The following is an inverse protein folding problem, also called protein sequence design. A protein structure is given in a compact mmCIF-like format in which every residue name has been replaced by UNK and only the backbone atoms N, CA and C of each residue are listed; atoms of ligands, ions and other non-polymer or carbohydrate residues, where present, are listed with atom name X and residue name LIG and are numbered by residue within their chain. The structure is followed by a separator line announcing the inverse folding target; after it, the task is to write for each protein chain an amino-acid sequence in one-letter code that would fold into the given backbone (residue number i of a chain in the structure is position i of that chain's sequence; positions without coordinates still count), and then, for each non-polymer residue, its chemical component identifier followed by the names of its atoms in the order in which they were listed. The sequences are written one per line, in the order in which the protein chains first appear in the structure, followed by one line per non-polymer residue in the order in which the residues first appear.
data_IF_991546882310
#
_entry.id   IF_991546882310
#
_cell.length_a   1.000
_cell.length_b   1.000
_cell.length_c   1.000
_cell.angle_alpha   90.00
_cell.angle_beta   90.00
_cell.angle_gamma   90.00
#
_symmetry.space_group_name_H-M   'P 1'
#
loop_
_entity.id
_entity.type
_entity.pdbx_description
1 polymer ?
#
# COMPACT_ATOMS: atom_id res chain seq x y z
N UNK A 1 -66.46 -33.69 -61.59
CA UNK A 1 -65.90 -33.45 -60.69
C UNK A 1 -64.85 -34.47 -60.18
N UNK A 2 -63.59 -33.61 -59.89
CA UNK A 2 -62.44 -34.06 -59.55
C UNK A 2 -62.45 -34.83 -58.06
N UNK A 3 -62.34 -35.90 -57.24
CA UNK A 3 -62.28 -35.99 -56.28
C UNK A 3 -60.58 -35.80 -55.67
N UNK A 4 -60.34 -34.85 -54.31
CA UNK A 4 -58.98 -34.43 -54.31
C UNK A 4 -58.51 -35.45 -53.14
N UNK A 5 -57.40 -36.57 -53.34
CA UNK A 5 -57.19 -37.36 -52.06
C UNK A 5 -56.35 -36.52 -51.21
N UNK A 6 -56.41 -36.18 -50.00
CA UNK A 6 -56.42 -35.85 -48.94
C UNK A 6 -54.67 -36.64 -48.28
N UNK A 7 -53.70 -36.52 -48.31
CA UNK A 7 -52.55 -37.02 -48.10
C UNK A 7 -51.88 -36.45 -46.52
N UNK A 8 -52.39 -37.26 -45.99
CA UNK A 8 -51.84 -36.83 -44.33
C UNK A 8 -50.39 -37.14 -44.40
N UNK A 9 -49.61 -36.33 -43.63
CA UNK A 9 -48.38 -35.72 -43.72
C UNK A 9 -47.64 -36.48 -42.20
N UNK A 10 -47.42 -37.75 -42.20
CA UNK A 10 -47.24 -37.64 -40.58
C UNK A 10 -45.57 -37.08 -40.45
N UNK A 11 -45.41 -35.73 -39.85
CA UNK A 11 -44.23 -35.32 -38.99
C UNK A 11 -43.90 -36.09 -37.70
N UNK A 12 -42.64 -36.65 -38.14
CA UNK A 12 -41.93 -37.58 -37.02
C UNK A 12 -40.94 -36.01 -36.09
N UNK A 13 -41.52 -35.94 -35.12
CA UNK A 13 -40.36 -34.98 -34.66
C UNK A 13 -39.14 -36.02 -33.71
N UNK A 14 -38.00 -35.51 -34.37
CA UNK A 14 -37.00 -36.03 -33.92
C UNK A 14 -36.80 -35.24 -32.45
N UNK A 15 -36.88 -35.93 -31.02
CA UNK A 15 -36.10 -35.20 -29.91
C UNK A 15 -34.89 -35.35 -29.94
N UNK A 16 -34.00 -34.47 -30.36
CA UNK A 16 -32.69 -34.52 -30.50
C UNK A 16 -32.11 -34.24 -28.64
N UNK A 17 -32.45 -35.51 -28.24
CA UNK A 17 -32.04 -34.75 -26.07
C UNK A 17 -30.26 -35.05 -26.34
N UNK A 18 -30.26 -33.62 -26.34
CA UNK A 18 -28.77 -32.59 -26.25
C UNK A 18 -28.24 -33.20 -24.80
N UNK A 19 -27.59 -34.10 -24.94
CA UNK A 19 -27.10 -34.16 -23.46
C UNK A 19 -26.00 -33.24 -23.06
N UNK A 20 -26.45 -32.43 -22.16
CA UNK A 20 -25.51 -31.41 -21.46
C UNK A 20 -24.22 -31.90 -21.00
N UNK A 21 -22.91 -32.22 -21.27
CA UNK A 21 -22.17 -32.61 -20.87
C UNK A 21 -21.62 -31.44 -20.01
N UNK A 22 -21.90 -31.56 -18.81
CA UNK A 22 -21.04 -30.72 -17.89
C UNK A 22 -19.74 -31.13 -17.57
N UNK A 23 -19.12 -30.49 -18.73
CA UNK A 23 -17.09 -31.08 -18.61
C UNK A 23 -17.11 -30.06 -17.22
N UNK A 24 -16.61 -30.75 -16.13
CA UNK A 24 -15.99 -29.98 -15.42
C UNK A 24 -14.46 -29.04 -16.01
N UNK A 25 -14.95 -27.98 -16.17
CA UNK A 25 -13.67 -27.17 -16.87
C UNK A 25 -12.47 -26.98 -15.37
N UNK A 26 -11.50 -27.63 -16.20
CA UNK A 26 -10.19 -27.31 -15.26
C UNK A 26 -9.31 -26.14 -15.48
N UNK A 27 -8.58 -26.16 -14.13
CA UNK A 27 -7.90 -24.83 -14.46
C UNK A 27 -7.40 -24.91 -12.81
N UNK A 28 -6.55 -23.56 -12.38
CA UNK A 28 -5.98 -23.03 -10.90
C UNK A 28 -7.31 -22.87 -10.43
N UNK A 29 -6.88 -23.59 -9.14
CA UNK A 29 -8.41 -23.41 -8.08
C UNK A 29 -7.99 -22.45 -7.01
N UNK A 30 -6.44 -22.25 -7.35
CA UNK A 30 -5.81 -20.84 -6.23
C UNK A 30 -6.54 -19.92 -6.21
N UNK A 31 -7.08 -19.14 -5.50
CA UNK A 31 -7.57 -17.87 -5.46
C UNK A 31 -6.42 -16.89 -5.93
N UNK A 32 -5.20 -16.90 -4.84
CA UNK A 32 -3.70 -16.22 -5.00
C UNK A 32 -3.04 -16.49 -6.29
N UNK A 33 -3.28 -17.57 -7.64
CA UNK A 33 -2.77 -17.60 -8.16
C UNK A 33 -2.73 -16.63 -9.26
N UNK A 34 -1.95 -15.56 -10.31
CA UNK A 34 -2.26 -14.67 -10.97
C UNK A 34 -3.45 -15.57 -12.64
N UNK A 35 -2.82 -17.05 -12.15
CA UNK A 35 -3.66 -17.53 -13.59
C UNK A 35 -5.16 -18.50 -12.89
N UNK A 36 -5.43 -17.94 -11.58
CA UNK A 36 -6.62 -18.40 -11.18
C UNK A 36 -8.36 -18.27 -12.21
N UNK A 37 -8.81 -19.48 -12.13
CA UNK A 37 -10.11 -19.55 -12.78
C UNK A 37 -11.23 -19.68 -12.10
N UNK A 38 -11.67 -19.02 -11.24
CA UNK A 38 -13.10 -19.09 -10.58
C UNK A 38 -14.17 -20.04 -10.91
N UNK A 39 -14.28 -20.53 -12.45
CA UNK A 39 -15.06 -21.30 -12.94
C UNK A 39 -14.47 -22.99 -12.83
N UNK A 40 -13.42 -22.96 -12.54
CA UNK A 40 -12.38 -24.03 -12.57
C UNK A 40 -13.05 -24.88 -10.94
N UNK A 41 -13.67 -25.60 -11.59
CA UNK A 41 -13.88 -27.02 -10.52
C UNK A 41 -12.97 -28.09 -9.74
N UNK A 42 -11.36 -28.45 -10.65
CA UNK A 42 -11.11 -29.12 -10.27
C UNK A 42 -9.49 -28.53 -10.87
N UNK A 43 -8.19 -28.77 -10.26
CA UNK A 43 -6.91 -28.60 -10.39
C UNK A 43 -6.86 -29.41 -11.77
N UNK A 44 -6.12 -28.20 -12.89
CA UNK A 44 -5.45 -29.10 -14.37
C UNK A 44 -4.40 -29.41 -13.50
N UNK A 45 -3.85 -30.83 -14.15
CA UNK A 45 -2.22 -31.18 -13.73
C UNK A 45 -1.46 -31.20 -15.12
N UNK A 46 -2.19 -29.96 -15.99
CA UNK A 46 -0.92 -29.58 -16.87
C UNK A 46 -0.69 -27.92 -17.43
N UNK A 47 -1.74 -27.49 -16.32
CA UNK A 47 -1.92 -26.10 -15.61
C UNK A 47 -1.40 -25.61 -14.21
N UNK A 48 -0.20 -25.72 -13.91
CA UNK A 48 0.34 -25.51 -12.70
C UNK A 48 -0.29 -24.04 -12.15
N UNK A 49 -0.73 -23.54 -10.77
CA UNK A 49 -0.80 -22.27 -10.49
C UNK A 49 0.26 -21.75 -10.61
N UNK A 50 0.26 -20.51 -11.43
CA UNK A 50 1.35 -19.64 -11.51
C UNK A 50 1.01 -18.27 -10.29
N UNK A 51 2.26 -17.80 -9.41
CA UNK A 51 2.12 -16.75 -8.69
C UNK A 51 2.89 -15.58 -9.73
N UNK A 52 2.60 -14.74 -9.10
CA UNK A 52 3.26 -13.19 -9.36
C UNK A 52 4.78 -13.67 -8.63
N UNK A 53 5.84 -13.59 -9.06
CA UNK A 53 7.49 -13.98 -8.96
C UNK A 53 7.10 -12.48 -7.89
N UNK A 54 6.98 -12.23 -6.55
CA UNK A 54 7.13 -11.44 -5.65
C UNK A 54 8.56 -10.87 -5.76
N UNK A 55 9.06 -9.42 -6.50
CA UNK A 55 10.21 -9.06 -7.02
C UNK A 55 10.47 -8.37 -5.67
N UNK A 56 11.09 -8.73 -4.82
CA UNK A 56 11.11 -8.02 -3.50
C UNK A 56 12.22 -6.70 -4.10
N UNK A 57 12.11 -5.56 -3.97
CA UNK A 57 13.07 -4.88 -4.75
C UNK A 57 13.06 -3.57 -3.11
N UNK A 58 14.66 -3.16 -3.55
CA UNK A 58 14.76 -1.35 -2.45
C UNK A 58 14.67 -0.56 -3.27
N UNK A 59 13.23 0.41 -3.02
CA UNK A 59 13.04 1.20 -3.54
C UNK A 59 13.08 2.87 -3.08
N UNK A 60 14.16 3.40 -3.48
CA UNK A 60 14.69 4.56 -2.60
C UNK A 60 13.66 6.06 -3.33
N UNK A 61 13.24 6.55 -2.31
CA UNK A 61 12.16 8.29 -1.91
C UNK A 61 12.91 8.94 -1.36
N UNK A 62 12.56 9.82 -2.28
CA UNK A 62 13.28 11.42 -2.41
C UNK A 62 12.21 12.48 -2.32
N UNK A 63 12.52 13.69 -2.05
CA UNK A 63 11.73 14.64 -2.20
C UNK A 63 10.17 14.95 -2.17
N UNK A 64 8.91 15.39 -2.82
CA UNK A 64 7.80 15.22 -2.81
C UNK A 64 7.07 14.39 -3.30
N UNK A 65 6.16 13.71 -2.20
CA UNK A 65 4.95 13.07 -3.02
C UNK A 65 3.95 13.70 -2.82
N UNK A 66 3.54 14.08 -4.39
CA UNK A 66 2.24 15.34 -4.66
C UNK A 66 1.39 14.72 -5.00
N UNK A 67 0.94 13.42 -5.40
CA UNK A 67 0.08 12.74 -5.53
C UNK A 67 -0.40 11.20 -4.71
N UNK A 68 -1.45 10.52 -4.36
CA UNK A 68 -1.62 9.78 -3.27
C UNK A 68 -0.76 9.02 -3.96
N UNK A 69 0.15 7.59 -3.06
CA UNK A 69 0.12 6.61 -3.48
C UNK A 69 0.53 5.67 -2.18
N UNK A 70 0.81 3.93 -2.64
CA UNK A 70 1.15 3.42 -1.94
C UNK A 70 2.12 2.36 -1.71
N UNK A 71 3.06 2.24 -0.78
CA UNK A 71 4.07 1.24 -0.09
C UNK A 71 3.56 0.42 0.13
N UNK A 72 4.43 -0.66 -0.84
CA UNK A 72 3.72 -2.15 -0.52
C UNK A 72 4.60 -2.88 0.62
N UNK A 73 4.18 -4.13 0.75
CA UNK A 73 5.28 -4.86 1.84
C UNK A 73 6.37 -5.55 1.04
N UNK A 74 6.13 -5.80 -0.40
CA UNK A 74 7.47 -6.59 -1.14
C UNK A 74 8.42 -5.54 -1.52
N UNK A 75 8.22 -4.24 -0.41
CA UNK A 75 9.38 -3.33 -0.93
C UNK A 75 10.09 -2.98 0.24
N UNK A 76 11.10 -2.43 0.23
CA UNK A 76 11.76 -2.29 1.57
C UNK A 76 12.27 -0.48 0.68
N UNK A 77 11.45 0.20 1.52
CA UNK A 77 11.63 1.73 0.91
C UNK A 77 12.92 2.31 1.79
N UNK A 78 13.29 3.25 1.40
CA UNK A 78 14.52 3.95 1.61
C UNK A 78 14.44 5.49 1.29
N UNK A 79 14.86 5.95 2.46
CA UNK A 79 14.20 7.47 2.30
C UNK A 79 15.67 8.20 2.26
N UNK A 80 15.79 9.13 1.05
CA UNK A 80 17.11 9.74 1.35
C UNK A 80 16.87 11.50 1.00
N UNK A 81 17.19 11.91 2.55
CA UNK A 81 16.80 13.15 2.95
C UNK A 81 15.05 13.45 3.19
N UNK A 82 14.47 14.50 3.04
CA UNK A 82 13.58 14.87 3.39
C UNK A 82 12.22 14.14 2.00
N UNK A 83 11.78 12.78 2.70
CA UNK A 83 10.13 12.96 2.30
C UNK A 83 8.75 13.40 2.52
N UNK A 84 8.71 14.44 1.19
CA UNK A 84 7.56 14.94 2.20
C UNK A 84 6.44 14.73 1.29
N UNK A 85 5.10 14.17 2.20
CA UNK A 85 3.61 14.03 1.72
C UNK A 85 2.86 15.26 1.45
N UNK A 86 2.77 16.31 0.22
CA UNK A 86 2.34 17.29 -0.10
C UNK A 86 0.94 17.55 1.01
N UNK A 87 0.32 18.60 1.00
CA UNK A 87 -1.15 18.69 0.77
C UNK A 87 -2.54 18.28 0.21
N UNK A 88 -2.88 17.56 0.48
CA UNK A 88 -4.06 17.07 -0.49
C UNK A 88 -3.71 15.16 -0.95
N UNK A 89 -2.14 14.96 -0.58
CA UNK A 89 -1.26 13.82 -0.93
C UNK A 89 -1.91 12.85 0.09
N UNK A 90 -2.14 12.06 -0.30
CA UNK A 90 -2.22 10.63 0.87
C UNK A 90 -1.31 9.65 0.79
N UNK A 91 -0.13 9.16 1.19
CA UNK A 91 0.29 7.89 1.78
C UNK A 91 -0.08 6.95 2.60
N UNK A 92 -0.06 5.57 1.54
CA UNK A 92 -0.97 4.57 2.20
C UNK A 92 0.75 3.51 1.92
N UNK A 93 0.72 2.93 3.48
CA UNK A 93 1.56 1.99 3.99
C UNK A 93 0.89 0.83 4.05
N UNK A 94 1.04 -0.52 3.51
CA UNK A 94 0.98 -1.86 3.95
C UNK A 94 1.13 -2.41 4.95
N UNK A 95 0.49 -3.34 5.15
CA UNK A 95 0.70 -3.94 6.74
C UNK A 95 2.44 -4.80 6.31
N UNK A 96 3.16 -5.16 6.97
CA UNK A 96 4.54 -5.80 6.99
C UNK A 96 5.66 -5.11 6.07
N UNK A 97 5.54 -3.58 5.46
CA UNK A 97 6.43 -2.76 4.89
C UNK A 97 7.42 -2.29 5.50
N UNK A 98 8.66 -2.46 5.24
CA UNK A 98 10.12 -1.43 6.05
C UNK A 98 10.42 -0.47 5.18
N UNK A 99 10.26 0.53 6.64
CA UNK A 99 11.13 1.59 5.51
C UNK A 99 11.88 1.90 6.55
N UNK A 100 13.36 2.22 5.71
CA UNK A 100 14.68 2.61 6.15
C UNK A 100 14.87 4.27 6.00
N UNK A 101 15.16 4.81 6.79
CA UNK A 101 15.82 6.34 6.86
C UNK A 101 17.31 6.04 6.77
N UNK A 102 18.15 6.42 5.25
CA UNK A 102 19.51 6.85 5.36
C UNK A 102 19.94 7.89 6.20
N UNK A 103 21.39 7.91 6.64
CA UNK A 103 22.08 8.03 7.60
C UNK A 103 21.91 9.78 7.32
N UNK A 104 22.32 11.00 8.27
CA UNK A 104 22.35 12.55 7.85
C UNK A 104 21.78 12.75 9.38
N UNK A 105 22.02 13.82 9.73
CA UNK A 105 21.94 14.99 11.14
C UNK A 105 21.46 16.31 10.22
N UNK A 106 20.75 17.44 11.35
CA UNK A 106 20.13 18.02 11.09
C UNK A 106 19.77 18.45 10.07
N UNK A 107 19.84 19.44 9.04
CA UNK A 107 18.73 19.62 8.10
C UNK A 107 19.29 18.46 6.77
N UNK A 108 20.05 17.56 6.85
CA UNK A 108 20.65 16.32 5.96
C UNK A 108 20.05 14.80 6.89
N UNK A 109 19.53 15.03 7.53
CA UNK A 109 18.90 14.21 8.36
C UNK A 109 17.86 13.56 7.18
N UNK A 110 17.74 12.11 7.20
CA UNK A 110 16.35 11.70 6.00
C UNK A 110 15.04 11.76 7.31
N UNK A 111 14.18 12.09 6.25
CA UNK A 111 12.78 12.09 7.71
C UNK A 111 11.56 12.01 6.80
N UNK A 112 10.69 10.97 6.87
CA UNK A 112 9.49 11.42 6.43
C UNK A 112 8.53 12.23 6.89
N UNK A 113 7.98 13.50 6.28
CA UNK A 113 7.18 14.36 6.50
C UNK A 113 5.90 14.72 5.97
N UNK A 114 5.36 14.59 6.91
CA UNK A 114 3.43 14.57 6.72
C UNK A 114 3.26 15.99 6.45
N UNK A 115 3.56 17.10 5.89
CA UNK A 115 2.96 18.22 5.85
C UNK A 115 2.04 18.89 6.16
N UNK A 116 1.19 20.03 6.30
CA UNK A 116 -0.17 20.58 6.53
C UNK A 116 -1.04 19.96 5.33
N UNK A 117 -1.82 19.21 5.70
CA UNK A 117 -3.39 19.09 5.08
C UNK A 117 -2.39 17.59 3.86
N UNK A 118 -1.49 16.77 3.85
CA UNK A 118 -1.33 15.36 3.70
C UNK A 118 -1.73 14.95 4.31
N UNK A 119 -1.40 13.02 4.12
CA UNK A 119 -1.98 12.61 5.55
C UNK A 119 -0.89 11.22 4.88
N UNK A 120 -1.18 10.04 6.10
CA UNK A 120 -0.76 9.27 6.08
C UNK A 120 -1.67 8.03 6.53
N UNK A 121 -1.42 7.18 5.71
CA UNK A 121 -2.47 6.01 6.64
C UNK A 121 -1.27 4.63 6.66
N UNK A 122 -1.16 4.33 7.26
CA UNK A 122 -0.14 3.12 8.00
C UNK A 122 -0.89 1.71 8.90
N UNK A 123 -0.98 1.26 8.70
CA UNK A 123 -2.18 0.27 9.41
C UNK A 123 -1.52 -1.05 9.19
N UNK A 124 -0.57 -1.41 10.43
CA UNK A 124 0.26 -2.77 9.99
C UNK A 124 -1.14 -3.52 10.87
N UNK A 125 -0.55 -4.33 11.22
CA UNK A 125 -1.04 -5.59 12.01
C UNK A 125 -0.15 -6.36 13.15
N UNK A 126 -0.62 -7.00 14.40
CA UNK A 126 0.17 -7.63 14.95
C UNK A 126 1.33 -8.48 14.60
N UNK A 127 0.60 -9.09 13.50
CA UNK A 127 1.43 -10.41 12.59
C UNK A 127 2.32 -9.95 11.63
N UNK A 128 1.92 -8.35 11.24
CA UNK A 128 2.80 -7.61 10.12
C UNK A 128 2.50 -6.55 10.29
N UNK A 129 3.44 -6.13 11.34
CA UNK A 129 3.76 -4.57 11.98
C UNK A 129 4.53 -3.54 10.45
N UNK A 130 4.41 -2.50 10.82
CA UNK A 130 5.09 -1.43 9.12
C UNK A 130 5.85 -1.12 10.47
N UNK A 131 7.25 -1.39 9.99
CA UNK A 131 8.59 -1.00 10.52
C UNK A 131 9.47 -0.03 9.82
N UNK A 132 9.77 1.45 10.65
CA UNK A 132 10.54 2.40 10.11
C UNK A 132 11.75 2.07 10.90
N UNK A 133 12.91 2.10 10.82
CA UNK A 133 14.01 2.05 11.24
C UNK A 133 14.88 2.72 10.12
N UNK A 134 16.79 3.12 11.16
CA UNK A 134 17.87 3.84 10.15
C UNK A 134 18.34 2.22 8.60
N UNK A 135 18.87 2.81 7.47
CA UNK A 135 19.35 2.07 6.84
C UNK A 135 20.43 1.44 7.33
N UNK A 136 21.13 1.44 8.80
CA UNK A 136 21.92 0.53 9.26
C UNK A 136 21.27 -0.94 9.55
N UNK A 137 19.92 -0.54 9.77
CA UNK A 137 19.59 -2.12 10.30
C UNK A 137 19.39 -3.35 9.57
N UNK A 138 20.10 -3.90 9.84
CA UNK A 138 20.12 -5.24 8.95
C UNK A 138 18.44 -5.97 8.78
N UNK A 139 17.47 -5.42 9.53
CA UNK A 139 16.01 -6.18 8.82
C UNK A 139 16.38 -6.19 7.45
N UNK A 140 15.25 -7.63 7.32
CA UNK A 140 15.27 -8.04 5.56
C UNK A 140 13.70 -8.28 5.50
N UNK A 141 13.10 -8.55 4.00
CA UNK A 141 12.08 -8.73 3.42
C UNK A 141 11.40 -9.78 4.98
N UNK A 142 9.92 -9.44 5.37
CA UNK A 142 9.29 -10.70 6.13
C UNK A 142 9.75 -10.60 7.55
N UNK A 143 11.11 -10.18 8.00
CA UNK A 143 11.40 -9.97 9.61
C UNK A 143 10.69 -8.55 9.86
N UNK A 144 10.76 -9.30 11.24
CA UNK A 144 9.72 -7.95 12.61
C UNK A 144 11.09 -7.26 13.30
N UNK A 145 12.36 -8.02 13.11
CA UNK A 145 13.29 -7.00 13.95
C UNK A 145 14.40 -7.47 13.32
N UNK A 146 15.75 -6.47 13.28
CA UNK A 146 17.04 -6.77 12.83
C UNK A 146 17.93 -7.53 14.32
N UNK A 147 19.04 -7.39 14.20
CA UNK A 147 19.71 -7.83 14.91
C UNK A 147 21.25 -7.28 15.27
N UNK A 148 21.13 -6.27 14.72
CA UNK A 148 22.72 -5.93 14.73
C UNK A 148 22.33 -4.38 15.29
N UNK A 149 21.09 -3.70 15.72
CA UNK A 149 21.22 -2.15 15.96
C UNK A 149 20.32 -2.72 17.71
N UNK A 150 20.73 -2.09 19.08
CA UNK A 150 20.33 -1.79 20.10
C UNK A 150 19.75 -0.35 20.40
N UNK A 151 19.42 -0.76 22.24
CA UNK A 151 18.91 0.42 22.44
C UNK A 151 19.33 1.62 22.20
N UNK A 152 20.46 1.82 22.06
CA UNK A 152 21.89 3.25 22.39
C UNK A 152 22.04 3.33 20.78
N UNK A 153 21.19 2.52 19.60
CA UNK A 153 21.73 3.33 18.48
C UNK A 153 20.51 3.81 18.26
N UNK A 154 20.62 5.23 18.72
CA UNK A 154 19.51 5.90 18.50
C UNK A 154 20.19 7.35 17.59
N UNK A 155 19.21 8.27 16.95
CA UNK A 155 19.50 9.48 15.91
C UNK A 155 20.20 8.92 14.48
N UNK A 156 19.72 7.77 14.66
CA UNK A 156 20.45 7.41 13.10
C UNK A 156 19.44 8.02 11.81
N UNK A 157 18.57 8.32 12.03
CA UNK A 157 17.79 9.42 10.99
C UNK A 157 16.83 10.37 11.42
N UNK A 158 16.25 11.00 10.64
CA UNK A 158 15.14 12.37 11.22
C UNK A 158 14.27 11.68 11.79
N UNK A 159 13.14 10.39 11.78
CA UNK A 159 12.16 9.94 12.48
C UNK A 159 10.90 10.13 11.28
N UNK A 160 9.55 10.32 11.77
CA UNK A 160 8.24 10.28 11.33
C UNK A 160 8.17 11.95 12.04
N UNK A 161 7.72 13.38 10.60
CA UNK A 161 7.36 13.96 11.26
C UNK A 161 5.42 14.36 11.02
N UNK A 162 4.38 14.86 11.28
CA UNK A 162 3.58 15.15 11.07
C UNK A 162 2.70 16.19 11.49
N UNK A 163 2.45 16.48 10.85
CA UNK A 163 2.48 18.67 10.61
C UNK A 163 0.80 18.78 10.59
N UNK A 164 0.11 18.81 11.13
CA UNK A 164 -1.03 19.14 11.38
C UNK A 164 -1.60 20.90 10.93
N UNK A 165 -3.12 20.74 10.71
CA UNK A 165 -3.70 21.83 10.77
C UNK A 165 -4.92 22.55 11.42
N UNK A 166 -4.69 22.19 12.55
CA UNK A 166 -5.70 22.36 13.62
C UNK A 166 -4.93 23.71 14.06
N UNK A 167 -5.65 24.56 15.03
CA UNK A 167 -5.74 25.27 15.55
C UNK A 167 -3.95 25.11 17.04
N UNK A 168 -3.04 26.01 17.18
CA UNK A 168 -2.49 25.53 17.86
C UNK A 168 -1.92 26.90 18.61
N UNK A 169 -1.75 26.64 20.39
CA UNK A 169 -0.94 27.83 21.04
C UNK A 169 0.17 28.05 21.23
N UNK A 170 0.59 29.32 20.14
CA UNK A 170 1.78 29.52 20.31
C UNK A 170 2.36 30.81 20.88
N UNK A 171 3.10 31.03 21.91
CA UNK A 171 3.83 32.26 23.03
C UNK A 171 3.49 33.82 22.20
N UNK A 172 3.41 33.92 20.85
CA UNK A 172 3.09 35.48 20.22
C UNK A 172 0.69 35.22 19.81
N UNK A 173 0.68 34.25 20.29
CA UNK A 173 -0.70 33.96 20.06
C UNK A 173 -1.06 33.80 17.96
N UNK A 174 -0.18 33.63 17.50
CA UNK A 174 0.05 32.99 16.61
C UNK A 174 -0.74 31.79 16.20
N UNK A 175 -1.41 31.20 14.94
CA UNK A 175 -2.31 30.13 14.86
C UNK A 175 -1.33 29.42 14.22
N UNK A 176 -0.51 29.87 13.44
CA UNK A 176 1.30 28.66 12.83
C UNK A 176 2.30 28.71 13.03
N UNK A 177 2.75 27.82 13.52
CA UNK A 177 4.39 27.83 13.44
C UNK A 177 4.98 27.20 13.04
N UNK A 178 6.66 27.09 12.97
CA UNK A 178 7.07 26.36 12.10
C UNK A 178 8.15 24.95 13.05
N UNK A 179 8.10 24.02 12.46
CA UNK A 179 9.00 22.80 13.33
C UNK A 179 10.86 23.61 13.45
N UNK A 180 10.51 23.15 14.20
CA UNK A 180 12.44 23.22 14.57
C UNK A 180 13.35 22.15 13.75
N UNK A 181 14.54 22.75 13.10
CA UNK A 181 15.06 21.60 12.08
C UNK A 181 14.72 21.58 10.45
N UNK A 182 13.97 22.25 10.29
CA UNK A 182 13.13 22.62 9.02
C UNK A 182 13.18 24.04 8.74
N UNK A 183 13.99 24.47 7.64
CA UNK A 183 13.90 26.25 7.33
C UNK A 183 12.74 26.47 6.84
N UNK A 184 12.17 27.76 7.39
CA UNK A 184 11.04 28.22 6.93
C UNK A 184 10.68 28.78 5.70
N UNK A 185 11.95 28.67 4.72
CA UNK A 185 11.46 29.01 3.65
C UNK A 185 11.46 27.33 3.03
N UNK A 186 11.60 26.84 3.28
CA UNK A 186 11.54 25.31 2.92
C UNK A 186 10.21 24.90 2.62
N UNK A 187 9.14 25.60 2.77
CA UNK A 187 7.43 25.44 2.95
C UNK A 187 6.56 24.55 3.68
N UNK A 188 7.31 23.08 3.54
CA UNK A 188 6.48 22.52 4.13
C UNK A 188 7.18 21.81 5.98
N UNK A 189 7.19 23.31 6.51
CA UNK A 189 7.60 22.95 7.97
C UNK A 189 6.78 23.75 9.03
N UNK A 190 5.65 24.34 8.02
CA UNK A 190 4.55 24.22 8.92
C UNK A 190 3.65 23.86 9.19
N UNK A 191 3.13 23.98 10.80
CA UNK A 191 2.23 23.72 11.51
C UNK A 191 0.99 24.42 11.81
N UNK A 192 -0.17 24.17 12.20
CA UNK A 192 -1.50 24.84 12.93
C UNK A 192 -2.21 25.17 11.94
N UNK A 193 -3.21 26.30 12.40
CA UNK A 193 -4.05 26.55 11.67
C UNK A 193 -5.61 26.65 11.52
N UNK A 194 -6.63 26.70 11.40
CA UNK A 194 -7.83 26.75 11.71
C UNK A 194 -9.06 25.81 11.42
N UNK A 195 -8.41 24.73 11.31
CA UNK A 195 -8.89 23.44 11.04
C UNK A 195 -9.15 22.36 12.11
N UNK A 196 -9.98 23.09 13.06
CA UNK A 196 -10.41 22.11 14.11
C UNK A 196 -10.87 20.66 14.50
N UNK A 197 -11.30 20.24 12.73
CA UNK A 197 -11.63 18.92 13.23
C UNK A 197 -10.06 18.20 11.91
N UNK A 198 -9.34 19.01 11.89
CA UNK A 198 -8.18 18.01 11.10
C UNK A 198 -7.52 17.08 11.56
N UNK A 199 -7.55 16.53 10.14
CA UNK A 199 -6.88 14.62 10.36
C UNK A 199 -5.72 14.32 9.69
N UNK A 200 -4.59 13.96 10.01
CA UNK A 200 -3.49 14.09 9.36
C UNK A 200 -3.24 12.47 9.18
N UNK A 201 -3.82 11.17 9.35
CA UNK A 201 -4.02 10.45 9.08
C UNK A 201 -3.86 9.13 10.60
N UNK A 202 -3.41 7.96 10.29
CA UNK A 202 -4.18 6.96 11.35
C UNK A 202 -2.54 6.14 10.81
N UNK A 203 -2.04 5.62 12.35
CA UNK A 203 -0.58 4.78 12.59
C UNK A 203 -1.80 3.56 13.64
N UNK A 204 -1.37 2.41 12.77
CA UNK A 204 -1.63 1.16 13.89
C UNK A 204 -0.92 0.29 13.97
N UNK A 205 -0.27 -0.36 14.82
CA UNK A 205 1.32 -1.20 14.77
C UNK A 205 2.20 -1.27 14.49
N UNK A 206 2.68 0.18 14.30
CA UNK A 206 3.80 0.74 13.42
C UNK A 206 4.82 0.79 14.67
N UNK A 207 6.20 -0.03 14.30
CA UNK A 207 7.43 0.34 14.82
C UNK A 207 8.05 1.93 14.74
N UNK A 208 8.94 2.46 15.53
CA UNK A 208 10.08 3.71 15.26
C UNK A 208 10.87 3.25 15.64
#
# INVERSE_FOLDING_TARGET
MKTLKQTTLITFALFALSGVTTSCKKGCTDPKASNYDEDAKKEDKNVACEYDTIVNSNIVKSGSVTTSETWTSNNIYELEGKVVVESGATLTIEAGTIVKGQEGQETNASALIIAKGGKLIAVGTAADPIIFTSILDNIEFSQKVGSNLTKTDNQKWGGIVILGNAPVSTENGDTEGNIEGIPADAGYGKYGGSVAADNSGTLTYVSI
#
